data_IF_398227533058
#
_entry.id   IF_398227533058
#
_cell.length_a   1.000
_cell.length_b   1.000
_cell.length_c   1.000
_cell.angle_alpha   90.00
_cell.angle_beta   90.00
_cell.angle_gamma   90.00
#
_symmetry.space_group_name_H-M   'P 1'
#
loop_
_entity.id
_entity.type
_entity.pdbx_description
1 polymer ?
#
# COMPACT_ATOMS: atom_id res chain seq x y z
N UNK A 1 -14.91 -8.16 -6.72
CA UNK A 1 -13.85 -8.46 -7.72
C UNK A 1 -13.91 -7.90 -8.69
N UNK A 2 -15.13 -8.28 -9.71
CA UNK A 2 -15.17 -7.45 -11.38
C UNK A 2 -15.46 -6.07 -11.40
N UNK A 3 -16.36 -5.33 -10.74
CA UNK A 3 -16.96 -4.31 -10.75
C UNK A 3 -15.96 -3.69 -9.68
N UNK A 4 -15.35 -3.65 -8.73
CA UNK A 4 -14.58 -2.96 -7.92
C UNK A 4 -13.20 -2.87 -9.20
N UNK A 5 -12.90 -3.92 -9.86
CA UNK A 5 -11.40 -3.49 -10.77
C UNK A 5 -12.07 -2.80 -11.99
N UNK A 6 -13.22 -2.87 -12.07
CA UNK A 6 -13.85 -1.69 -13.63
C UNK A 6 -13.53 -0.12 -13.04
N UNK A 7 -14.29 -0.06 -11.83
CA UNK A 7 -14.57 1.55 -11.36
C UNK A 7 -12.87 1.72 -10.75
N UNK A 8 -12.01 0.89 -9.98
CA UNK A 8 -11.15 0.92 -9.89
C UNK A 8 -9.74 1.56 -10.73
N UNK A 9 -9.79 0.87 -12.07
CA UNK A 9 -8.99 1.00 -13.19
C UNK A 9 -9.65 2.90 -13.54
N UNK A 10 -11.18 2.92 -13.68
CA UNK A 10 -12.07 4.24 -14.48
C UNK A 10 -11.03 4.83 -13.10
N UNK A 11 -11.16 5.25 -12.11
CA UNK A 11 -10.72 5.92 -11.15
C UNK A 11 -9.24 6.68 -11.58
N UNK A 12 -8.58 5.48 -11.46
CA UNK A 12 -7.25 5.47 -12.02
C UNK A 12 -6.80 6.20 -13.22
N UNK A 13 -7.47 6.37 -13.96
CA UNK A 13 -7.79 6.63 -15.55
C UNK A 13 -7.94 8.51 -15.20
N UNK A 14 -9.02 8.70 -14.80
CA UNK A 14 -9.56 9.83 -14.23
C UNK A 14 -8.34 10.62 -13.79
N UNK A 15 -7.69 10.17 -12.45
CA UNK A 15 -6.69 10.80 -11.72
C UNK A 15 -5.18 10.70 -12.62
N UNK A 16 -5.13 9.92 -13.29
CA UNK A 16 -3.79 10.01 -14.42
C UNK A 16 -4.22 11.32 -15.33
N UNK A 17 -5.00 11.30 -16.01
CA UNK A 17 -5.37 12.27 -16.72
C UNK A 17 -5.81 13.94 -16.26
N UNK A 18 -5.64 14.12 -14.95
CA UNK A 18 -5.98 15.33 -14.20
C UNK A 18 -4.33 15.73 -13.55
N UNK A 19 -3.79 14.50 -12.77
CA UNK A 19 -2.10 15.54 -12.54
C UNK A 19 -1.22 14.17 -13.37
N UNK A 20 -1.48 13.65 -14.20
CA UNK A 20 -0.22 13.62 -14.99
C UNK A 20 0.24 11.99 -14.87
N UNK A 21 1.52 11.54 -15.31
CA UNK A 21 2.59 10.18 -15.04
C UNK A 21 2.66 10.31 -13.49
N UNK A 22 3.48 11.43 -13.47
CA UNK A 22 4.80 12.52 -12.77
C UNK A 22 4.01 12.61 -11.26
N UNK A 23 2.56 12.83 -11.76
CA UNK A 23 2.14 12.74 -9.68
C UNK A 23 2.35 11.40 -9.44
N UNK A 24 2.45 10.46 -9.58
CA UNK A 24 2.77 9.19 -8.92
C UNK A 24 4.05 8.34 -8.89
N UNK A 25 5.06 7.92 -7.64
CA UNK A 25 5.88 7.93 -7.51
C UNK A 25 6.29 8.04 -5.92
N UNK A 26 7.29 7.88 -5.81
CA UNK A 26 8.28 8.06 -4.09
C UNK A 26 8.34 9.52 -4.06
N UNK A 27 7.85 9.98 -2.92
CA UNK A 27 7.98 11.36 -2.88
C UNK A 27 7.19 12.38 -3.80
N UNK A 28 6.10 12.06 -4.29
CA UNK A 28 5.23 12.74 -5.13
C UNK A 28 3.67 12.76 -4.19
N UNK A 29 3.16 13.37 -5.06
CA UNK A 29 1.63 13.65 -4.40
C UNK A 29 0.70 12.07 -4.11
N UNK A 30 0.79 11.64 -5.16
CA UNK A 30 0.49 9.97 -4.67
C UNK A 30 1.34 9.01 -4.98
N UNK A 31 1.78 8.71 -3.30
CA UNK A 31 3.10 7.44 -3.20
C UNK A 31 2.58 6.23 -3.52
N UNK A 32 3.17 6.17 -4.27
CA UNK A 32 2.58 4.41 -5.15
C UNK A 32 3.88 3.32 -4.78
N UNK A 33 4.54 3.17 -3.56
CA UNK A 33 5.56 2.25 -3.76
C UNK A 33 5.53 0.79 -4.59
N UNK A 34 4.33 0.24 -4.21
CA UNK A 34 4.19 -0.84 -4.43
C UNK A 34 4.26 -0.90 -6.24
N UNK A 35 3.58 0.14 -6.65
CA UNK A 35 3.75 0.18 -7.99
C UNK A 35 4.54 0.32 -9.09
N UNK A 36 5.63 1.15 -8.17
CA UNK A 36 6.70 1.88 -8.42
C UNK A 36 8.32 0.70 -8.69
N UNK A 37 7.98 0.08 -8.04
CA UNK A 37 8.70 -1.50 -7.62
C UNK A 37 8.43 -2.75 -8.63
N UNK A 38 6.95 -2.70 -9.08
CA UNK A 38 6.51 -3.26 -10.44
C UNK A 38 7.24 -2.32 -11.60
N UNK A 39 7.11 -1.23 -11.38
CA UNK A 39 7.15 -0.75 -12.95
C UNK A 39 8.91 -0.62 -13.09
N UNK A 40 9.56 -0.64 -12.34
CA UNK A 40 10.90 -0.79 -12.08
C UNK A 40 11.36 -2.07 -12.64
N UNK A 41 10.97 -2.87 -11.99
CA UNK A 41 10.71 -4.50 -12.74
C UNK A 41 10.65 -4.99 -14.66
N UNK A 42 9.80 -4.01 -14.61
CA UNK A 42 9.77 -4.01 -16.12
C UNK A 42 10.08 -2.98 -16.80
N UNK A 43 11.06 -1.90 -16.02
CA UNK A 43 12.21 -1.17 -16.94
C UNK A 43 13.57 -2.07 -17.16
N UNK A 44 13.15 -2.65 -16.43
CA UNK A 44 14.73 -3.82 -16.38
C UNK A 44 15.12 -3.64 -15.26
N UNK A 45 15.73 -4.84 -14.81
CA UNK A 45 16.83 -4.83 -13.54
C UNK A 45 18.07 -3.97 -14.00
N UNK A 46 18.03 -2.96 -12.90
CA UNK A 46 19.51 -2.01 -12.69
C UNK A 46 20.99 -2.64 -12.58
N UNK A 47 20.59 -3.35 -11.59
CA UNK A 47 21.79 -3.79 -11.34
C UNK A 47 21.46 -5.69 -10.88
N UNK A 48 22.19 -6.38 -11.79
CA UNK A 48 21.88 -7.88 -12.13
C UNK A 48 22.52 -8.62 -10.67
N UNK A 49 23.46 -8.09 -10.03
CA UNK A 49 24.24 -9.29 -9.14
C UNK A 49 23.28 -8.54 -7.96
N UNK A 50 23.05 -7.27 -7.53
CA UNK A 50 22.34 -6.69 -6.44
C UNK A 50 20.94 -7.47 -6.49
N UNK A 51 20.09 -7.78 -7.12
CA UNK A 51 19.31 -8.80 -7.64
C UNK A 51 19.38 -10.28 -7.12
N UNK A 52 20.33 -10.51 -7.57
CA UNK A 52 20.55 -12.12 -7.35
C UNK A 52 20.72 -12.27 -6.00
N UNK A 53 21.52 -11.53 -5.29
CA UNK A 53 22.17 -11.54 -3.71
C UNK A 53 21.18 -11.07 -3.33
N UNK A 54 20.11 -10.35 -3.25
CA UNK A 54 18.57 -9.97 -2.99
C UNK A 54 17.48 -11.33 -3.15
N UNK A 55 18.17 -12.21 -4.00
CA UNK A 55 17.03 -13.60 -4.13
C UNK A 55 17.43 -14.63 -3.63
N UNK A 56 19.02 -14.52 -3.51
CA UNK A 56 19.85 -15.71 -2.30
C UNK A 56 19.01 -15.42 -0.98
N UNK A 57 19.53 -13.90 -0.31
CA UNK A 57 19.33 -13.25 1.11
C UNK A 57 18.09 -13.50 0.95
N UNK A 58 16.77 -13.58 0.66
CA UNK A 58 15.36 -13.95 0.43
C UNK A 58 15.18 -15.31 0.62
N UNK A 59 15.58 -16.17 0.44
CA UNK A 59 15.76 -17.79 0.05
C UNK A 59 16.35 -18.33 1.22
N UNK A 60 17.34 -17.62 1.50
CA UNK A 60 17.80 -18.06 3.17
C UNK A 60 17.48 -17.63 4.35
N UNK A 61 16.64 -16.51 4.07
CA UNK A 61 15.50 -15.99 5.15
C UNK A 61 14.35 -17.26 5.16
N UNK A 62 14.08 -17.51 3.90
CA UNK A 62 12.73 -18.45 3.79
C UNK A 62 12.88 -19.63 4.48
N UNK A 63 14.49 -20.34 4.30
CA UNK A 63 14.67 -21.49 4.79
C UNK A 63 14.86 -21.22 6.45
N UNK A 64 14.93 -20.42 6.68
CA UNK A 64 15.14 -19.90 8.57
C UNK A 64 13.47 -19.79 9.14
N UNK A 65 12.46 -19.74 7.78
CA UNK A 65 10.94 -19.51 8.31
C UNK A 65 11.10 -17.72 8.98
N UNK A 66 11.77 -17.16 8.66
CA UNK A 66 11.48 -15.69 8.61
C UNK A 66 10.39 -15.33 7.94
N UNK A 67 9.58 -14.16 7.96
CA UNK A 67 8.64 -13.44 7.45
C UNK A 67 9.74 -12.32 6.32
N UNK A 68 9.72 -13.11 5.00
CA UNK A 68 10.56 -12.46 4.36
C UNK A 68 9.78 -11.76 3.43
N UNK A 69 8.35 -11.63 3.64
CA UNK A 69 7.43 -10.70 2.73
C UNK A 69 7.59 -9.20 3.57
N UNK A 70 7.51 -9.89 5.15
CA UNK A 70 7.33 -8.39 5.58
C UNK A 70 8.19 -7.77 5.87
N UNK A 71 9.48 -7.83 6.05
CA UNK A 71 11.00 -8.05 6.14
C UNK A 71 10.94 -6.95 4.73
N UNK A 72 11.01 -7.43 4.01
CA UNK A 72 11.32 -6.87 2.39
C UNK A 72 10.07 -5.71 2.54
N UNK A 73 8.61 -5.82 2.89
CA UNK A 73 7.68 -4.85 2.56
C UNK A 73 8.52 -3.73 3.98
N UNK A 74 9.12 -4.05 4.82
CA UNK A 74 9.18 -3.00 5.94
C UNK A 74 10.45 -2.15 5.38
N UNK A 75 11.63 -2.68 4.36
CA UNK A 75 12.62 -1.94 4.01
C UNK A 75 12.20 -1.14 2.73
N UNK A 76 11.17 -1.71 2.49
CA UNK A 76 10.69 -0.60 0.98
C UNK A 76 9.47 0.39 0.97
N UNK A 77 8.96 0.55 2.14
CA UNK A 77 8.08 0.94 2.57
C UNK A 77 8.43 2.27 3.19
N UNK A 78 8.03 3.80 2.85
CA UNK A 78 7.62 4.98 3.34
C UNK A 78 7.63 4.57 4.88
N UNK A 79 8.74 5.59 5.57
CA UNK A 79 7.89 5.21 7.17
C UNK A 79 6.18 5.21 7.59
N UNK A 80 6.00 6.66 7.02
CA UNK A 80 4.54 6.66 7.09
C UNK A 80 4.01 5.66 6.90
N UNK A 81 4.04 5.40 6.14
CA UNK A 81 3.37 3.38 5.85
C UNK A 81 3.08 2.72 6.76
N UNK A 82 4.64 2.46 6.97
CA UNK A 82 5.25 1.23 7.83
C UNK A 82 4.22 1.74 9.17
N UNK A 83 4.36 2.92 9.90
CA UNK A 83 3.62 3.31 10.85
C UNK A 83 2.25 3.19 10.95
N UNK A 84 1.39 3.64 9.61
CA UNK A 84 0.00 3.12 9.56
C UNK A 84 -0.15 1.98 9.76
N UNK A 85 0.41 1.27 8.96
CA UNK A 85 0.64 -0.24 9.34
C UNK A 85 0.70 -1.20 10.99
N UNK A 86 1.63 -0.03 11.46
CA UNK A 86 2.16 -0.73 12.92
C UNK A 86 0.64 -0.40 13.63
N UNK A 87 0.42 0.73 13.93
CA UNK A 87 -1.00 1.14 14.35
C UNK A 87 -2.10 0.70 13.77
N UNK A 88 -2.59 -0.35 12.79
CA UNK A 88 -3.52 -0.85 12.58
C UNK A 88 -3.54 -2.18 12.92
N UNK A 89 -1.50 -2.69 13.38
CA UNK A 89 -1.25 -4.11 14.14
C UNK A 89 -1.15 -3.83 15.42
N UNK A 90 -0.86 -2.93 16.07
CA UNK A 90 -1.13 -2.59 17.23
C UNK A 90 -3.03 -2.24 18.25
N UNK A 91 -3.54 -1.94 17.03
CA UNK A 91 -4.87 -2.01 17.53
C UNK A 91 -5.24 -3.18 17.83
N UNK A 92 -5.30 -4.19 16.66
CA UNK A 92 -5.47 -5.47 16.89
C UNK A 92 -5.06 -6.29 17.69
N UNK A 93 -3.46 -6.01 18.05
CA UNK A 93 -3.28 -6.66 19.03
C UNK A 93 -3.95 -6.15 20.92
N UNK A 94 -4.35 -4.92 20.92
CA UNK A 94 -4.89 -4.19 22.42
C UNK A 94 -6.19 -5.41 22.22
N UNK A 95 -7.20 -5.21 20.95
CA UNK A 95 -8.33 -5.93 20.68
C UNK A 95 -7.98 -7.33 21.45
N UNK A 96 -7.41 -8.24 20.57
CA UNK A 96 -7.29 -9.67 21.10
C UNK A 96 -7.00 -9.34 22.60
N UNK A 97 -6.21 -8.79 23.55
CA UNK A 97 -6.00 -8.68 24.23
C UNK A 97 -7.22 -8.21 25.35
N UNK A 98 -7.45 -7.26 25.13
CA UNK A 98 -8.59 -6.76 25.57
C UNK A 98 -9.85 -7.47 25.59
N UNK A 99 -10.34 -7.38 24.34
CA UNK A 99 -11.51 -8.12 24.23
C UNK A 99 -11.56 -9.71 23.38
N UNK A 100 -11.02 -10.98 24.27
CA UNK A 100 -11.07 -12.18 23.30
C UNK A 100 -12.09 -12.33 22.81
N UNK A 101 -13.25 -12.49 23.47
CA UNK A 101 -14.49 -13.27 22.20
C UNK A 101 -14.97 -12.20 21.46
N UNK A 102 -14.26 -10.81 20.84
CA UNK A 102 -13.79 -10.28 19.28
C UNK A 102 -13.43 -10.46 18.59
N UNK A 103 -11.95 -11.36 19.05
CA UNK A 103 -11.06 -12.28 18.47
C UNK A 103 -11.75 -13.63 17.99
N UNK A 104 -12.33 -14.20 19.15
CA UNK A 104 -13.23 -15.38 18.39
C UNK A 104 -14.09 -15.17 17.56
N UNK A 105 -14.90 -14.26 17.50
CA UNK A 105 -15.45 -13.96 16.09
C UNK A 105 -15.09 -13.88 15.07
N UNK A 106 -13.51 -13.63 14.62
CA UNK A 106 -12.46 -13.47 13.67
C UNK A 106 -12.87 -12.02 13.49
N UNK A 107 -13.70 -11.01 14.14
CA UNK A 107 -13.48 -9.63 13.81
C UNK A 107 -12.18 -8.63 14.12
N UNK A 108 -11.33 -9.55 15.23
CA UNK A 108 -10.41 -8.58 15.39
C UNK A 108 -9.09 -9.04 14.33
N UNK A 109 -9.43 -9.86 13.27
CA UNK A 109 -8.42 -10.08 12.01
C UNK A 109 -9.14 -8.89 11.22
N UNK A 110 -10.15 -8.19 11.60
CA UNK A 110 -10.24 -7.36 10.18
C UNK A 110 -9.78 -5.84 10.37
N UNK A 111 -9.35 -5.22 11.92
CA UNK A 111 -8.76 -4.32 12.27
C UNK A 111 -7.75 -3.65 11.59
N UNK A 112 -6.70 -4.24 11.45
CA UNK A 112 -5.86 -4.15 10.81
C UNK A 112 -6.17 -3.97 9.54
N UNK A 113 -6.27 -4.79 8.61
CA UNK A 113 -6.68 -4.14 6.75
C UNK A 113 -7.60 -3.58 6.69
N UNK A 114 -8.98 -3.39 7.73
CA UNK A 114 -9.92 -2.47 7.68
C UNK A 114 -9.23 -1.04 7.64
N UNK A 115 -8.40 -0.89 8.53
CA UNK A 115 -7.66 0.34 8.83
C UNK A 115 -6.80 1.07 8.04
N UNK A 116 -6.02 0.00 6.87
CA UNK A 116 -5.45 0.46 5.98
C UNK A 116 -6.60 0.38 5.15
N UNK A 117 -7.81 -0.05 4.91
CA UNK A 117 -8.43 -0.11 3.78
C UNK A 117 -9.46 1.23 3.83
N UNK A 118 -9.72 1.29 5.65
CA UNK A 118 -10.10 2.63 5.13
C UNK A 118 -9.14 3.88 4.88
N UNK A 119 -7.85 3.96 5.28
CA UNK A 119 -7.10 4.95 4.75
C UNK A 119 -7.67 5.21 3.25
N UNK A 120 -6.94 4.30 2.81
CA UNK A 120 -7.50 3.88 1.21
C UNK A 120 -8.12 5.17 0.43
N UNK A 121 -9.54 4.23 1.17
CA UNK A 121 -10.97 5.20 0.74
C UNK A 121 -10.83 6.31 1.23
N UNK A 122 -10.30 7.06 2.41
CA UNK A 122 -10.36 7.86 2.73
C UNK A 122 -9.65 9.38 1.46
N UNK A 123 -8.26 8.70 1.63
CA UNK A 123 -7.28 9.31 0.48
C UNK A 123 -8.13 9.29 -0.73
N UNK A 124 -8.79 8.28 -1.33
CA UNK A 124 -9.64 8.28 -2.93
C UNK A 124 -11.18 9.41 -2.90
N UNK A 125 -11.69 9.85 -1.39
CA UNK A 125 -12.42 10.66 -1.09
C UNK A 125 -11.86 11.91 -1.18
N UNK A 126 -10.87 12.27 -0.53
CA UNK A 126 -9.78 13.25 -0.72
C UNK A 126 -9.34 13.56 -1.59
N UNK A 127 -9.20 12.90 -2.88
CA UNK A 127 -8.49 12.98 -3.97
C UNK A 127 -9.87 13.02 -5.17
N UNK A 128 -11.10 12.93 -5.41
CA UNK A 128 -11.94 13.26 -5.80
C UNK A 128 -12.31 14.95 -5.50
N UNK A 129 -12.49 15.39 -4.34
CA UNK A 129 -13.00 16.08 -3.16
C UNK A 129 -11.71 17.52 -4.39
N UNK A 130 -10.93 17.07 -4.34
CA UNK A 130 -9.79 18.17 -4.59
C UNK A 130 -9.77 17.94 -6.25
N UNK A 131 -10.07 17.05 -7.34
CA UNK A 131 -10.48 16.83 -8.41
C UNK A 131 -11.10 17.77 -8.96
N UNK A 132 -13.50 17.95 -8.56
CA UNK A 132 -13.71 19.18 -7.97
C UNK A 132 -13.87 20.18 -8.47
N UNK A 133 -12.73 20.50 -7.00
CA UNK A 133 -12.69 22.07 -6.49
C UNK A 133 -11.46 22.42 -7.58
N UNK A 134 -10.45 21.70 -7.79
CA UNK A 134 -9.45 21.98 -8.52
C UNK A 134 -9.87 22.83 -10.35
N UNK A 135 -11.01 21.62 -10.56
CA UNK A 135 -11.73 21.58 -11.70
C UNK A 135 -12.22 23.12 -11.65
N UNK A 136 -13.16 23.69 -10.33
CA UNK A 136 -14.26 24.72 -9.80
C UNK A 136 -13.45 25.88 -10.06
N UNK A 137 -12.04 26.34 -9.63
CA UNK A 137 -11.23 27.20 -9.46
C UNK A 137 -10.80 27.79 -10.94
N UNK A 138 -10.34 26.80 -11.95
CA UNK A 138 -10.02 27.28 -13.41
C UNK A 138 -11.01 27.67 -13.81
N UNK A 139 -12.85 27.44 -13.86
CA UNK A 139 -13.52 27.97 -14.64
C UNK A 139 -13.95 29.91 -13.46
#
# INVERSE_FOLDING_TARGET
GLIGAFVSVGVFYVVLKAYGPEAFGPDKMFPAPQASMVAAMVGGIPHMTSFLVGCVAGLVLYVMNLPVMTLGLGIYLPFYLSLTAMFGGLLKYLTDRFAPKFAQSGLGDIIAPGLLGGEAVVGVILALYQAFSGIASIG
#
